data_IF_543678788744
#
_entry.id   IF_543678788744
#
_cell.length_a   1.000
_cell.length_b   1.000
_cell.length_c   1.000
_cell.angle_alpha   90.00
_cell.angle_beta   90.00
_cell.angle_gamma   90.00
#
_symmetry.space_group_name_H-M   'P 1'
#
loop_
_entity.id
_entity.type
_entity.pdbx_description
1 polymer ?
#
# COMPACT_ATOMS: atom_id res chain seq x y z
N UNK A 1 -31.36 36.99 6.37
CA UNK A 1 -30.09 36.43 5.04
C UNK A 1 -29.11 35.83 5.72
N UNK A 2 -28.77 34.63 5.52
CA UNK A 2 -28.36 33.25 6.89
C UNK A 2 -27.11 32.41 5.86
N UNK A 3 -27.34 32.87 4.83
CA UNK A 3 -26.91 31.68 3.97
C UNK A 3 -25.54 31.45 3.59
N UNK A 4 -24.49 32.32 4.18
CA UNK A 4 -23.09 32.18 4.86
C UNK A 4 -22.82 31.32 5.80
N UNK A 5 -23.67 30.81 6.96
CA UNK A 5 -23.29 30.43 7.59
C UNK A 5 -23.53 28.56 7.12
N UNK A 6 -24.25 28.28 6.37
CA UNK A 6 -24.59 26.93 5.91
C UNK A 6 -22.95 26.50 4.90
N UNK A 7 -22.82 27.68 4.13
CA UNK A 7 -21.65 27.56 3.42
C UNK A 7 -20.55 26.53 4.04
N UNK A 8 -20.35 27.58 4.60
CA UNK A 8 -18.72 27.22 6.33
C UNK A 8 -18.75 25.87 6.25
N UNK A 9 -19.84 25.35 7.08
CA UNK A 9 -20.88 24.17 8.04
C UNK A 9 -20.56 23.06 6.20
N UNK A 10 -20.80 23.06 5.09
CA UNK A 10 -20.71 22.31 4.21
C UNK A 10 -19.30 22.44 3.70
N UNK A 11 -18.67 23.54 4.00
CA UNK A 11 -16.58 23.41 3.53
C UNK A 11 -16.26 22.65 4.63
N UNK A 12 -16.52 22.57 5.81
CA UNK A 12 -15.56 22.19 6.93
C UNK A 12 -16.00 20.54 6.65
N UNK A 13 -17.31 19.95 6.20
CA UNK A 13 -17.78 18.77 6.29
C UNK A 13 -17.17 17.98 5.19
N UNK A 14 -17.23 18.61 3.71
CA UNK A 14 -16.63 18.25 2.64
C UNK A 14 -14.73 17.60 2.81
N UNK A 15 -14.03 18.75 3.69
CA UNK A 15 -12.23 18.96 3.95
C UNK A 15 -12.55 17.62 4.95
N UNK A 16 -13.23 17.53 5.84
CA UNK A 16 -13.22 16.48 7.30
C UNK A 16 -13.56 14.78 6.62
N UNK A 17 -14.25 15.01 5.38
CA UNK A 17 -14.70 13.32 4.82
C UNK A 17 -13.40 13.25 3.79
N UNK A 18 -13.02 14.12 3.25
CA UNK A 18 -11.91 14.00 1.90
C UNK A 18 -10.50 13.83 2.79
N UNK A 19 -10.05 14.25 3.98
CA UNK A 19 -8.60 13.89 5.05
C UNK A 19 -8.69 12.37 5.50
N UNK A 20 -9.98 11.76 5.68
CA UNK A 20 -10.55 10.28 6.36
C UNK A 20 -10.42 9.54 5.32
N UNK A 21 -10.93 9.72 4.23
CA UNK A 21 -11.35 9.01 2.80
C UNK A 21 -9.02 8.88 2.68
N UNK A 22 -8.69 10.01 2.50
CA UNK A 22 -7.11 9.95 2.04
C UNK A 22 -6.50 9.19 2.85
N UNK A 23 -6.69 9.08 4.17
CA UNK A 23 -5.80 8.48 5.24
C UNK A 23 -5.85 7.03 5.09
N UNK A 24 -7.02 6.84 4.49
CA UNK A 24 -7.62 5.31 4.66
C UNK A 24 -7.15 4.98 3.30
N UNK A 25 -7.56 5.50 2.25
CA UNK A 25 -6.95 4.74 1.20
C UNK A 25 -5.00 5.15 1.08
N UNK A 26 -4.51 5.61 2.04
CA UNK A 26 -2.86 5.81 2.50
C UNK A 26 -2.77 4.77 3.04
N UNK A 27 -3.48 3.92 4.31
CA UNK A 27 -3.57 2.82 5.02
C UNK A 27 -3.70 1.71 4.05
N UNK A 28 -4.71 1.34 3.05
CA UNK A 28 -4.71 0.68 2.29
C UNK A 28 -3.87 0.48 1.21
N UNK A 29 -2.96 1.63 0.83
CA UNK A 29 -1.84 1.29 -0.05
C UNK A 29 -0.65 0.96 0.83
N UNK A 30 -1.11 1.21 1.91
CA UNK A 30 0.59 0.73 2.81
C UNK A 30 0.63 -0.59 2.98
N UNK A 31 -1.20 -1.14 2.93
CA UNK A 31 -1.07 -2.45 3.68
C UNK A 31 -0.68 -3.65 2.09
N UNK A 32 -1.24 -3.31 1.11
CA UNK A 32 -1.01 -3.68 -0.32
C UNK A 32 0.06 -3.73 -0.79
N UNK A 33 0.98 -2.19 -0.51
CA UNK A 33 2.59 -2.47 -0.69
C UNK A 33 3.36 -3.28 -0.23
N UNK A 34 3.01 -4.18 1.12
CA UNK A 34 3.81 -5.07 1.86
C UNK A 34 3.23 -6.56 1.16
N UNK A 35 2.19 -6.60 0.09
CA UNK A 35 2.09 -7.72 -0.51
C UNK A 35 2.75 -7.97 -1.48
N UNK A 36 3.46 -6.83 -2.05
CA UNK A 36 4.92 -6.81 -3.29
C UNK A 36 5.94 -7.94 -2.46
N UNK A 37 6.57 -8.25 -1.34
CA UNK A 37 7.17 -9.07 -0.71
C UNK A 37 6.14 -10.46 -0.92
N UNK A 38 6.49 -11.66 -1.62
CA UNK A 38 6.76 -13.14 -2.47
C UNK A 38 6.82 -13.52 -0.53
N UNK A 39 5.23 -14.16 0.39
CA UNK A 39 5.85 -15.06 1.41
C UNK A 39 7.03 -15.72 1.43
N UNK A 40 7.87 -16.21 1.60
CA UNK A 40 9.15 -17.24 1.38
C UNK A 40 8.66 -18.39 2.48
N UNK A 41 8.33 -18.35 3.62
CA UNK A 41 8.43 -19.19 4.89
C UNK A 41 7.12 -20.03 4.09
N UNK A 42 5.81 -19.74 4.52
CA UNK A 42 4.81 -20.60 4.34
C UNK A 42 4.85 -20.87 2.51
N UNK A 43 5.58 -20.54 1.71
CA UNK A 43 5.28 -21.40 0.56
C UNK A 43 5.83 -22.63 0.50
N UNK A 44 5.21 -23.54 -0.83
CA UNK A 44 5.44 -24.90 -0.35
C UNK A 44 6.45 -25.20 -1.48
N UNK A 45 7.83 -26.24 -0.88
CA UNK A 45 9.03 -26.25 -1.52
C UNK A 45 9.00 -26.54 -2.99
N UNK A 46 8.07 -27.47 -3.55
CA UNK A 46 7.35 -26.99 -5.18
C UNK A 46 7.67 -25.95 -5.58
N UNK A 47 7.29 -24.85 -5.35
CA UNK A 47 7.27 -23.84 -5.85
C UNK A 47 8.38 -22.61 -5.44
N UNK A 48 9.29 -22.93 -4.35
CA UNK A 48 10.03 -22.55 -4.02
C UNK A 48 11.41 -22.83 -5.45
N UNK A 49 11.33 -24.20 -5.51
CA UNK A 49 12.46 -24.89 -6.55
C UNK A 49 12.01 -24.36 -7.80
N UNK A 50 10.96 -24.35 -8.23
CA UNK A 50 10.16 -24.15 -9.90
C UNK A 50 10.92 -22.36 -9.50
N UNK A 51 10.67 -21.45 -8.85
CA UNK A 51 11.20 -20.04 -8.50
C UNK A 51 12.61 -20.16 -8.72
N UNK A 52 13.47 -21.54 -8.47
CA UNK A 52 14.81 -21.73 -8.37
C UNK A 52 15.57 -20.77 -6.90
N UNK A 53 14.87 -20.82 -5.98
CA UNK A 53 15.18 -20.04 -4.72
C UNK A 53 15.86 -21.26 -3.88
N UNK A 54 15.76 -22.69 -4.19
CA UNK A 54 16.50 -23.69 -3.95
C UNK A 54 17.86 -24.43 -4.99
N UNK A 55 18.31 -23.20 -5.79
CA UNK A 55 19.26 -23.47 -6.35
C UNK A 55 20.74 -22.99 -5.73
N UNK A 56 20.08 -22.37 -5.00
CA UNK A 56 21.97 -21.52 -4.14
C UNK A 56 22.23 -20.51 -4.73
N UNK A 57 21.42 -19.78 -5.72
CA UNK A 57 22.05 -18.62 -6.24
C UNK A 57 21.86 -17.85 -5.58
N UNK A 58 23.08 -17.00 -5.65
CA UNK A 58 22.87 -15.63 -5.16
C UNK A 58 21.70 -14.83 -5.16
N UNK A 59 20.99 -13.97 -4.68
CA UNK A 59 19.69 -13.34 -4.73
C UNK A 59 20.32 -11.70 -5.65
N UNK A 60 19.78 -11.73 -7.15
CA UNK A 60 20.91 -10.79 -7.85
C UNK A 60 19.05 -9.34 -7.35
N UNK A 61 20.19 -8.55 -6.22
CA UNK A 61 19.01 -7.46 -6.25
C UNK A 61 19.72 -6.44 -7.09
N UNK A 62 18.44 -5.67 -8.06
CA UNK A 62 18.88 -4.82 -9.13
C UNK A 62 18.58 -3.61 -8.14
N UNK A 63 19.67 -2.77 -8.28
CA UNK A 63 19.80 -1.28 -7.53
C UNK A 63 19.21 -0.34 -8.01
N UNK A 64 18.20 -0.35 -9.01
CA UNK A 64 17.29 0.36 -9.55
C UNK A 64 15.91 0.71 -9.04
N UNK A 65 15.57 -0.43 -8.08
CA UNK A 65 14.75 0.23 -6.91
C UNK A 65 14.76 1.09 -5.47
N UNK A 66 16.66 1.53 -5.39
CA UNK A 66 17.09 1.80 -4.11
C UNK A 66 16.95 3.71 -4.65
N UNK A 67 15.51 4.14 -4.57
CA UNK A 67 15.17 5.30 -4.58
C UNK A 67 14.60 5.99 -3.21
#
# INVERSE_FOLDING_TARGET
MDCAAIEQDRQAKAAGTSTWLSDFGRRLLRRLSGWDRLEFEGMPDRIKRDLGFMDGREPRYNSEFRR
#
